data_IF_409807385211
#
_entry.id   IF_409807385211
#
_cell.length_a   1.000
_cell.length_b   1.000
_cell.length_c   1.000
_cell.angle_alpha   90.00
_cell.angle_beta   90.00
_cell.angle_gamma   90.00
#
_symmetry.space_group_name_H-M   'P 1'
#
loop_
_entity.id
_entity.type
_entity.pdbx_description
1 polymer ?
#
# COMPACT_ATOMS: atom_id res chain seq x y z
N UNK A 1 -24.64 38.96 20.99
CA UNK A 1 -23.22 38.79 22.00
C UNK A 1 -23.12 37.52 20.79
N UNK A 2 -21.98 37.67 20.17
CA UNK A 2 -20.68 36.25 19.81
C UNK A 2 -21.32 34.85 18.96
N UNK A 3 -21.54 35.64 17.31
CA UNK A 3 -21.03 34.63 16.72
C UNK A 3 -19.35 33.83 16.57
N UNK A 4 -19.38 32.72 17.04
CA UNK A 4 -17.94 32.65 16.99
C UNK A 4 -18.29 31.78 15.59
N UNK A 5 -17.61 32.60 14.44
CA UNK A 5 -17.15 31.97 13.55
C UNK A 5 -15.86 30.61 13.58
N UNK A 6 -16.31 29.04 13.00
CA UNK A 6 -14.72 28.44 13.00
C UNK A 6 -14.16 28.65 11.58
N UNK A 7 -13.62 29.60 11.63
CA UNK A 7 -12.20 29.33 10.18
C UNK A 7 -11.63 28.47 10.26
N UNK A 8 -12.54 27.69 9.16
CA UNK A 8 -11.86 26.47 8.13
C UNK A 8 -10.31 26.64 8.07
N UNK A 9 -9.42 26.02 9.00
CA UNK A 9 -7.96 26.00 8.27
C UNK A 9 -7.96 25.30 7.53
N UNK A 10 -7.82 26.07 5.98
CA UNK A 10 -7.16 24.98 5.05
C UNK A 10 -5.64 25.45 4.71
N UNK A 11 -4.90 24.26 4.62
CA UNK A 11 -3.67 24.39 4.54
C UNK A 11 -3.22 25.03 3.62
N UNK A 12 -2.12 25.99 3.45
CA UNK A 12 -1.65 27.19 2.65
C UNK A 12 -1.54 26.38 1.00
N UNK A 13 -1.13 27.25 0.31
CA UNK A 13 -1.01 27.05 -1.35
C UNK A 13 0.15 25.85 -1.52
N UNK A 14 0.25 25.00 -2.99
CA UNK A 14 1.26 24.05 -2.93
C UNK A 14 2.68 24.56 -2.57
N UNK A 15 3.12 26.37 -3.14
CA UNK A 15 3.97 26.78 -2.98
C UNK A 15 4.80 26.72 -1.26
N UNK A 16 3.57 26.96 -0.43
CA UNK A 16 4.09 27.06 1.35
C UNK A 16 4.22 25.29 1.66
N UNK A 17 3.03 24.52 0.94
CA UNK A 17 3.52 22.80 1.23
C UNK A 17 4.50 22.26 1.01
N UNK A 18 5.34 22.63 -0.64
CA UNK A 18 6.28 22.19 -0.70
C UNK A 18 7.42 22.96 0.34
N UNK A 19 7.64 24.06 0.63
CA UNK A 19 8.44 24.93 1.84
C UNK A 19 8.45 24.06 2.86
N UNK A 20 7.37 23.68 3.72
CA UNK A 20 6.59 22.55 4.34
C UNK A 20 7.89 21.68 4.46
N UNK A 21 7.67 20.83 3.27
CA UNK A 21 8.16 19.23 2.86
C UNK A 21 9.89 19.77 2.79
N UNK A 22 9.65 20.09 2.57
CA UNK A 22 11.57 20.47 2.74
C UNK A 22 12.23 20.88 4.22
N UNK A 23 11.51 21.86 4.72
CA UNK A 23 12.16 21.94 6.29
C UNK A 23 11.91 20.99 6.76
N UNK A 24 10.78 19.93 6.96
CA UNK A 24 10.80 18.24 7.45
C UNK A 24 11.66 17.79 6.72
N UNK A 25 12.25 17.49 5.63
CA UNK A 25 13.54 16.65 5.42
C UNK A 25 14.65 17.62 5.77
N UNK A 26 14.62 18.43 6.31
CA UNK A 26 15.71 18.99 6.37
C UNK A 26 17.13 19.23 5.52
N UNK A 27 16.25 19.34 4.39
CA UNK A 27 17.12 19.60 3.27
C UNK A 27 16.66 21.65 2.99
N UNK A 28 18.11 21.57 2.27
CA UNK A 28 17.76 22.99 1.54
C UNK A 28 17.15 23.30 0.22
N UNK A 29 16.83 23.79 -0.19
CA UNK A 29 16.14 24.57 -1.16
C UNK A 29 17.10 24.15 -2.33
N UNK A 30 18.68 24.67 -2.17
CA UNK A 30 19.01 24.61 -3.17
C UNK A 30 19.65 23.14 -2.91
N UNK A 31 19.55 21.95 -2.56
CA UNK A 31 19.72 20.84 -2.55
C UNK A 31 18.62 19.71 -3.23
N UNK A 32 17.38 20.33 -2.79
CA UNK A 32 16.15 19.97 -3.56
C UNK A 32 16.27 20.75 -4.91
N UNK A 33 16.36 21.60 -5.41
CA UNK A 33 16.10 21.89 -6.74
C UNK A 33 17.25 21.28 -7.53
N UNK A 34 18.64 20.77 -7.17
CA UNK A 34 19.38 20.09 -8.07
C UNK A 34 19.08 18.60 -7.77
N UNK A 35 18.47 17.94 -7.10
CA UNK A 35 18.27 16.82 -7.00
C UNK A 35 16.59 16.25 -7.83
N UNK A 36 15.96 17.46 -7.79
CA UNK A 36 14.38 17.39 -8.89
C UNK A 36 14.85 18.12 -10.41
N UNK A 37 15.92 18.35 -10.63
CA UNK A 37 16.40 19.20 -11.90
C UNK A 37 15.54 20.52 -12.28
N UNK A 38 15.78 21.25 -11.10
CA UNK A 38 15.09 22.70 -11.28
C UNK A 38 16.54 23.61 -11.19
N UNK A 39 16.51 24.83 -11.49
CA UNK A 39 17.17 25.94 -11.06
C UNK A 39 16.77 26.41 -9.54
N UNK A 40 17.51 26.80 -8.58
CA UNK A 40 17.35 27.25 -7.59
C UNK A 40 16.66 28.01 -7.18
N UNK A 41 17.00 29.16 -8.69
CA UNK A 41 15.51 30.51 -8.92
C UNK A 41 14.15 29.76 -8.85
N UNK A 42 13.60 28.76 -10.38
CA UNK A 42 12.79 28.39 -10.75
C UNK A 42 12.03 27.65 -9.20
N UNK A 43 12.79 27.11 -8.44
CA UNK A 43 12.09 26.57 -7.51
C UNK A 43 11.61 27.28 -6.45
N UNK A 44 12.96 28.63 -6.14
CA UNK A 44 12.26 29.66 -5.17
C UNK A 44 10.87 29.85 -5.64
N UNK A 45 10.62 31.08 -7.20
CA UNK A 45 9.72 31.61 -7.48
C UNK A 45 8.48 30.56 -7.81
N UNK A 46 8.81 29.08 -7.64
CA UNK A 46 7.47 28.06 -7.71
C UNK A 46 7.05 28.05 -5.93
N UNK A 47 8.08 28.05 -5.18
CA UNK A 47 7.62 27.89 -3.43
C UNK A 47 6.98 29.15 -3.07
N UNK A 48 7.23 30.29 -3.80
CA UNK A 48 7.05 31.31 -3.23
C UNK A 48 5.74 31.97 -4.29
N UNK A 49 5.08 30.68 -4.96
CA UNK A 49 3.72 31.15 -5.68
C UNK A 49 3.81 32.28 -7.17
N UNK A 50 5.35 32.48 -7.17
CA UNK A 50 5.58 33.28 -8.50
C UNK A 50 5.58 32.66 -9.79
N UNK A 51 5.80 31.25 -9.35
CA UNK A 51 5.55 30.56 -10.75
C UNK A 51 5.04 29.13 -10.54
N UNK A 52 3.42 28.54 -11.03
CA UNK A 52 3.16 27.34 -11.07
C UNK A 52 4.22 26.13 -10.75
N UNK A 53 4.02 25.33 -10.23
CA UNK A 53 5.33 24.12 -10.27
C UNK A 53 4.56 23.28 -11.43
N UNK A 54 5.37 22.67 -12.30
CA UNK A 54 5.14 21.73 -13.28
C UNK A 54 4.95 20.17 -13.32
N UNK A 55 4.06 19.68 -12.98
CA UNK A 55 3.86 18.14 -13.03
C UNK A 55 5.04 17.48 -12.41
N UNK A 56 5.90 17.16 -13.60
CA UNK A 56 7.33 16.74 -13.06
C UNK A 56 7.47 17.14 -12.05
N UNK A 57 8.02 18.30 -11.41
CA UNK A 57 8.80 18.87 -10.76
C UNK A 57 7.93 18.64 -9.28
N UNK A 58 6.77 18.32 -9.14
CA UNK A 58 5.76 18.07 -7.95
C UNK A 58 5.89 16.64 -7.86
N UNK A 59 6.16 16.05 -9.07
CA UNK A 59 6.78 14.32 -8.61
C UNK A 59 7.77 14.14 -8.49
N UNK A 60 8.86 14.79 -8.91
CA UNK A 60 10.33 14.45 -7.92
C UNK A 60 10.44 15.31 -7.09
N UNK A 61 9.72 16.58 -6.74
CA UNK A 61 9.78 16.99 -5.59
C UNK A 61 8.88 15.75 -4.21
N UNK A 62 8.42 15.12 -4.48
CA UNK A 62 7.17 13.92 -3.51
C UNK A 62 8.70 12.67 -3.53
N UNK A 63 8.97 12.50 -4.57
CA UNK A 63 9.53 11.40 -4.72
C UNK A 63 11.07 11.70 -3.54
N UNK A 64 11.77 12.83 -3.83
CA UNK A 64 13.14 12.96 -3.41
C UNK A 64 12.69 13.47 -2.24
N UNK A 65 11.65 14.08 -1.78
CA UNK A 65 11.54 14.56 -0.30
C UNK A 65 10.56 13.03 0.75
N UNK A 66 10.04 12.36 -0.23
CA UNK A 66 9.54 11.00 0.65
C UNK A 66 7.99 11.93 0.99
N UNK A 67 7.57 13.00 0.28
CA UNK A 67 6.03 13.52 0.54
C UNK A 67 5.05 12.80 -0.01
N UNK A 68 4.02 13.50 0.83
CA UNK A 68 2.75 12.55 0.31
C UNK A 68 2.35 13.46 -0.86
N UNK A 69 2.68 12.82 -2.10
CA UNK A 69 2.24 13.89 -3.10
C UNK A 69 0.55 13.97 -3.44
N UNK A 70 -0.41 13.40 -2.48
CA UNK A 70 -2.04 14.16 -2.78
C UNK A 70 -1.64 15.26 -1.67
N UNK A 71 -0.84 15.16 -0.35
CA UNK A 71 -0.75 16.24 0.52
C UNK A 71 -0.20 17.84 -0.30
N UNK A 72 0.55 17.48 -1.11
CA UNK A 72 1.36 18.37 -1.75
C UNK A 72 0.08 19.00 -2.99
N UNK A 73 -0.99 18.30 -3.40
CA UNK A 73 -1.92 18.88 -4.17
C UNK A 73 -3.22 19.08 -3.38
N UNK A 74 -3.15 18.34 -2.56
CA UNK A 74 -4.98 18.91 -2.00
C UNK A 74 -4.83 19.54 -0.43
N UNK A 75 -3.57 19.92 -0.22
CA UNK A 75 -3.38 20.25 0.96
C UNK A 75 -4.01 19.37 2.54
N UNK A 76 -4.96 18.18 2.17
CA UNK A 76 -5.22 17.11 3.36
C UNK A 76 -3.90 16.52 3.36
N UNK A 77 -3.30 17.01 4.77
CA UNK A 77 -2.48 16.28 5.51
C UNK A 77 -2.91 14.43 5.53
N UNK A 78 -2.68 13.69 5.17
CA UNK A 78 -3.13 12.20 5.62
C UNK A 78 -2.68 11.77 6.74
N UNK A 79 -2.94 12.24 8.05
CA UNK A 79 -2.73 12.30 9.14
C UNK A 79 -3.56 10.73 9.16
N UNK A 80 -2.36 10.14 8.71
CA UNK A 80 -2.72 8.44 9.06
C UNK A 80 -3.01 7.60 10.51
N UNK A 81 -3.39 8.82 11.57
CA UNK A 81 -4.04 8.56 12.91
C UNK A 81 -5.45 8.92 12.32
N UNK A 82 -6.00 9.36 11.59
CA UNK A 82 -7.30 9.71 12.31
C UNK A 82 -8.03 9.38 11.16
N UNK A 83 -8.02 8.39 10.20
CA UNK A 83 -8.78 7.96 9.42
C UNK A 83 -9.52 6.11 10.51
N UNK A 84 -10.38 7.16 11.65
CA UNK A 84 -11.43 6.08 12.02
C UNK A 84 -12.80 7.24 11.52
N UNK A 85 -13.20 6.61 10.28
CA UNK A 85 -14.21 7.16 9.87
C UNK A 85 -15.60 7.81 10.74
N UNK A 86 -15.78 9.15 10.58
CA UNK A 86 -17.16 9.63 10.12
C UNK A 86 -17.71 8.74 8.83
N UNK A 87 -18.48 7.95 8.86
CA UNK A 87 -19.42 7.70 6.92
C UNK A 87 -19.38 8.90 6.62
N UNK A 88 -19.00 9.27 5.30
CA UNK A 88 -19.96 9.83 4.86
C UNK A 88 -21.06 9.39 4.60
N UNK A 89 -22.38 10.32 4.90
CA UNK A 89 -23.44 9.54 5.48
C UNK A 89 -24.26 9.87 3.81
N UNK A 90 -23.68 10.59 3.01
CA UNK A 90 -24.04 10.48 1.37
C UNK A 90 -23.82 9.18 0.54
N UNK A 91 -23.29 7.95 0.90
CA UNK A 91 -22.89 7.12 0.48
C UNK A 91 -23.87 6.06 1.24
N UNK A 92 -24.90 5.70 1.72
CA UNK A 92 -25.13 4.85 2.29
C UNK A 92 -25.97 3.51 1.48
N UNK A 93 -25.94 3.20 0.45
CA UNK A 93 -25.94 2.38 -0.20
C UNK A 93 -24.97 1.01 -0.23
N UNK A 94 -24.31 0.05 0.57
CA UNK A 94 -23.61 -0.89 0.78
C UNK A 94 -24.02 -1.51 -1.05
N UNK A 95 -23.20 -1.86 -1.72
CA UNK A 95 -23.34 -1.77 -3.47
C UNK A 95 -23.11 -3.86 -3.05
N UNK A 96 -24.42 -3.90 -4.26
CA UNK A 96 -24.67 -5.30 -4.38
C UNK A 96 -23.54 -6.00 -4.89
N UNK A 97 -23.37 -7.54 -5.48
CA UNK A 97 -22.29 -8.54 -6.09
C UNK A 97 -22.33 -7.36 -7.81
N UNK A 98 -23.34 -7.22 -7.77
CA UNK A 98 -23.13 -6.10 -9.65
C UNK A 98 -22.10 -4.99 -9.67
N UNK A 99 -21.80 -4.53 -8.44
CA UNK A 99 -21.07 -3.26 -7.87
C UNK A 99 -19.42 -3.32 -8.37
N UNK A 100 -18.99 -4.53 -8.32
CA UNK A 100 -17.40 -5.12 -8.13
C UNK A 100 -17.23 -4.58 -9.45
N UNK A 101 -17.79 -5.43 -10.84
CA UNK A 101 -18.14 -5.11 -12.42
C UNK A 101 -17.73 -3.05 -12.91
N UNK A 102 -18.64 -2.67 -12.08
CA UNK A 102 -18.36 -0.78 -12.00
C UNK A 102 -17.45 -0.51 -11.72
N UNK A 103 -16.72 -0.74 -10.45
CA UNK A 103 -15.26 0.02 -10.34
C UNK A 103 -14.25 -0.76 -11.18
N UNK A 104 -14.87 -2.01 -11.60
CA UNK A 104 -13.65 -2.82 -12.65
C UNK A 104 -13.87 -1.67 -13.99
N UNK A 105 -15.11 -1.75 -14.14
CA UNK A 105 -14.94 -0.58 -15.68
C UNK A 105 -14.25 1.03 -15.62
N UNK A 106 -14.41 1.56 -14.74
CA UNK A 106 -14.36 2.84 -14.28
C UNK A 106 -12.78 1.60 -13.73
N UNK A 107 -12.36 1.42 -13.41
CA UNK A 107 -10.80 1.07 -13.35
C UNK A 107 -9.67 0.72 -14.91
N UNK A 108 -10.66 -0.25 -15.51
CA UNK A 108 -10.26 -0.04 -17.00
C UNK A 108 -10.12 0.78 -17.80
N UNK A 109 -10.89 2.20 -17.43
CA UNK A 109 -11.24 3.14 -18.14
C UNK A 109 -10.04 3.84 -17.97
N UNK A 110 -10.10 3.71 -16.45
CA UNK A 110 -8.55 4.54 -16.08
C UNK A 110 -7.70 4.46 -16.63
N UNK A 111 -7.01 2.68 -16.73
CA UNK A 111 -5.58 2.83 -17.34
C UNK A 111 -6.19 3.18 -19.09
N UNK A 112 -7.15 3.36 -19.58
CA UNK A 112 -7.55 3.70 -21.08
C UNK A 112 -6.92 5.27 -21.16
N UNK A 113 -7.09 6.42 -19.80
CA UNK A 113 -7.31 7.47 -19.87
C UNK A 113 -5.81 7.85 -20.03
N UNK A 114 -5.17 7.07 -18.86
CA UNK A 114 -3.39 7.48 -18.78
C UNK A 114 -2.42 7.30 -20.63
N UNK A 115 -3.03 6.78 -20.95
CA UNK A 115 -2.32 6.98 -22.74
C UNK A 115 -1.16 6.03 -22.32
N UNK A 116 -0.10 5.84 -22.59
CA UNK A 116 0.87 4.56 -23.08
C UNK A 116 0.87 4.02 -21.52
N UNK A 117 0.32 3.04 -21.66
CA UNK A 117 0.59 1.47 -21.16
C UNK A 117 1.74 1.19 -20.96
N UNK A 118 2.62 0.18 -19.97
CA UNK A 118 3.73 0.03 -20.51
C UNK A 118 3.39 -1.77 -19.74
N UNK A 119 3.25 -2.56 -20.49
CA UNK A 119 2.81 -4.37 -20.30
C UNK A 119 3.89 -4.73 -19.47
N UNK A 120 3.19 -5.28 -18.58
CA UNK A 120 3.99 -6.25 -17.22
C UNK A 120 4.75 -7.44 -18.29
N UNK A 121 6.03 -7.22 -18.02
CA UNK A 121 7.07 -8.25 -18.69
C UNK A 121 6.94 -9.40 -17.87
N UNK A 122 7.22 -10.71 -18.47
CA UNK A 122 6.77 -11.78 -18.18
C UNK A 122 7.63 -12.29 -16.82
N UNK A 123 6.53 -12.88 -16.03
CA UNK A 123 6.75 -12.94 -14.47
C UNK A 123 7.48 -14.16 -14.72
N UNK A 124 8.67 -14.39 -13.44
CA UNK A 124 9.21 -15.35 -13.22
C UNK A 124 8.29 -16.81 -12.92
N UNK A 125 8.71 -17.49 -13.28
CA UNK A 125 8.08 -18.98 -13.52
C UNK A 125 8.06 -19.74 -11.68
N UNK A 126 9.20 -19.57 -11.15
CA UNK A 126 9.34 -20.10 -9.74
C UNK A 126 8.92 -18.98 -8.96
N UNK A 127 8.50 -19.77 -7.85
CA UNK A 127 8.26 -18.59 -6.52
C UNK A 127 9.65 -18.37 -6.04
N UNK A 128 11.13 -18.66 -5.82
CA UNK A 128 11.82 -18.90 -6.02
C UNK A 128 12.16 -17.56 -6.53
N UNK A 129 12.76 -17.21 -8.02
CA UNK A 129 12.82 -16.42 -8.57
C UNK A 129 12.10 -14.72 -8.19
N UNK A 130 10.46 -14.80 -8.30
CA UNK A 130 9.66 -14.28 -7.63
C UNK A 130 10.01 -13.52 -6.44
N UNK A 131 10.62 -14.43 -5.35
CA UNK A 131 11.01 -13.87 -4.19
C UNK A 131 12.20 -13.00 -4.38
N UNK A 132 13.13 -13.59 -5.03
CA UNK A 132 14.18 -12.93 -5.30
C UNK A 132 14.23 -11.55 -6.45
N UNK A 133 13.68 -11.31 -7.14
CA UNK A 133 12.68 -10.20 -8.32
C UNK A 133 12.49 -9.11 -7.20
N UNK A 134 10.80 -9.80 -6.16
CA UNK A 134 10.28 -8.63 -4.99
C UNK A 134 11.39 -8.01 -4.29
N UNK A 135 12.57 -8.97 -3.84
CA UNK A 135 14.12 -8.29 -2.71
C UNK A 135 13.36 -8.88 -1.47
N UNK A 136 14.49 -8.57 -0.62
CA UNK A 136 14.34 -9.27 0.92
C UNK A 136 13.09 -8.48 1.57
N UNK A 137 12.38 -8.90 2.49
CA UNK A 137 11.09 -7.98 3.36
C UNK A 137 10.38 -7.23 2.27
N UNK A 138 9.90 -7.56 1.52
CA UNK A 138 8.81 -7.18 0.27
C UNK A 138 7.36 -7.52 0.41
N UNK A 139 7.25 -8.33 1.86
CA UNK A 139 5.98 -8.30 2.23
C UNK A 139 5.19 -6.86 2.83
N UNK A 140 6.71 -5.84 3.67
CA UNK A 140 6.13 -4.83 4.02
C UNK A 140 5.71 -3.36 2.89
N UNK A 141 6.06 -4.24 1.79
CA UNK A 141 5.83 -3.33 1.13
C UNK A 141 5.16 -3.72 -0.55
N UNK A 142 4.72 -4.85 -0.37
CA UNK A 142 3.98 -5.88 -1.26
C UNK A 142 3.81 -5.18 -2.57
N UNK A 143 2.86 -3.82 -2.60
CA UNK A 143 2.43 -3.45 -3.51
C UNK A 143 3.51 -2.46 -4.45
N UNK A 144 4.17 -1.78 -3.68
CA UNK A 144 5.17 -0.85 -4.35
C UNK A 144 6.34 -1.99 -5.01
N UNK A 145 6.40 -2.94 -4.79
CA UNK A 145 7.43 -4.13 -5.17
C UNK A 145 7.19 -4.57 -6.29
N UNK A 146 5.70 -5.15 -6.60
CA UNK A 146 4.82 -5.30 -7.05
C UNK A 146 5.03 -4.68 -7.90
N UNK A 147 4.74 -2.94 -8.25
CA UNK A 147 4.96 -2.33 -9.42
C UNK A 147 6.00 -2.07 -10.10
N UNK A 148 7.31 -2.01 -9.56
CA UNK A 148 8.42 -2.37 -9.77
C UNK A 148 8.87 -3.24 -11.26
N UNK A 149 8.19 -4.74 -10.91
CA UNK A 149 8.48 -6.35 -11.73
C UNK A 149 6.95 -5.46 -12.78
N UNK A 150 6.50 -4.39 -12.80
CA UNK A 150 5.43 -3.97 -13.91
C UNK A 150 3.81 -4.77 -13.50
N UNK A 151 3.67 -5.81 -12.10
CA UNK A 151 2.04 -5.91 -11.91
C UNK A 151 1.80 -4.47 -10.94
N UNK A 152 0.78 -4.40 -11.05
CA UNK A 152 -0.16 -3.10 -10.34
C UNK A 152 -0.95 -3.39 -9.04
N UNK A 153 -0.92 -2.87 -7.49
CA UNK A 153 -1.93 -3.69 -6.57
C UNK A 153 -2.65 -2.26 -6.75
N UNK A 154 -4.09 -2.67 -6.62
CA UNK A 154 -4.78 -1.43 -6.29
C UNK A 154 -5.65 -2.20 -5.42
N UNK A 155 -6.34 -1.22 -4.07
CA UNK A 155 -6.80 -1.24 -2.99
C UNK A 155 -7.91 -0.28 -2.91
N UNK A 156 -8.92 -1.02 -3.08
CA UNK A 156 -10.78 0.16 -2.80
C UNK A 156 -11.22 -0.39 -2.01
N UNK A 157 -12.57 0.54 -1.49
CA UNK A 157 -13.38 -0.11 -0.72
C UNK A 157 -14.97 -0.83 -1.10
N UNK A 158 -14.58 -0.18 -1.87
CA UNK A 158 -16.18 -0.76 -3.59
C UNK A 158 -15.62 -2.24 -4.01
N UNK A 159 -14.97 -2.66 -3.70
CA UNK A 159 -14.43 -3.94 -3.78
C UNK A 159 -14.93 -4.85 -3.35
N UNK A 160 -15.63 -5.80 -3.01
CA UNK A 160 -16.49 -7.05 -2.26
C UNK A 160 -15.21 -8.52 -2.48
N UNK A 161 -14.64 -8.52 -3.81
CA UNK A 161 -13.52 -9.96 -3.50
C UNK A 161 -12.13 -9.08 -4.54
N UNK A 162 -10.77 -9.67 -4.20
CA UNK A 162 -10.02 -9.34 -4.78
C UNK A 162 -10.33 -9.42 -6.19
N UNK A 163 -9.75 -9.12 -7.36
CA UNK A 163 -9.50 -9.47 -8.73
C UNK A 163 -8.70 -9.39 -9.62
N UNK A 164 -7.91 -10.13 -10.61
CA UNK A 164 -7.00 -9.70 -11.53
C UNK A 164 -7.72 -9.42 -12.63
N UNK A 165 -7.26 -8.31 -13.52
CA UNK A 165 -7.36 -7.78 -14.58
C UNK A 165 -5.58 -7.73 -15.61
N UNK A 166 -6.12 -7.96 -16.96
CA UNK A 166 -5.30 -7.24 -17.84
C UNK A 166 -5.37 -6.20 -18.79
N UNK A 167 -5.05 -5.63 -18.49
CA UNK A 167 -5.02 -3.84 -19.57
C UNK A 167 -3.95 -3.92 -20.06
N UNK A 168 -4.15 -4.44 -21.45
CA UNK A 168 -3.48 -3.93 -22.43
C UNK A 168 -1.99 -4.69 -22.24
N UNK A 169 -1.77 -5.79 -21.58
CA UNK A 169 -1.02 -6.45 -21.42
C UNK A 169 -0.46 -6.24 -20.04
N UNK A 170 -0.84 -4.85 -18.66
CA UNK A 170 -0.55 -4.81 -17.77
C UNK A 170 -1.73 -5.56 -17.12
N UNK A 171 -0.80 -6.43 -16.18
CA UNK A 171 -0.72 -7.28 -14.84
C UNK A 171 -1.72 -6.25 -14.03
N UNK A 172 -2.87 -6.57 -13.29
CA UNK A 172 -3.65 -5.29 -12.33
C UNK A 172 -3.85 -6.67 -10.95
N UNK A 173 -3.88 -6.52 -10.01
CA UNK A 173 -4.65 -6.88 -8.98
C UNK A 173 -5.34 -6.07 -8.02
N UNK A 174 -6.27 -6.02 -8.29
CA UNK A 174 -7.25 -5.41 -7.40
C UNK A 174 -8.15 -5.89 -6.36
N UNK A 175 -7.98 -5.80 -5.19
CA UNK A 175 -8.42 -6.52 -4.01
C UNK A 175 -9.26 -5.19 -2.89
N UNK A 176 -10.18 -5.67 -2.01
CA UNK A 176 -10.71 -4.93 -1.07
C UNK A 176 -9.53 -3.94 -0.48
N UNK A 177 -9.85 -2.93 0.20
CA UNK A 177 -8.89 -2.67 1.25
C UNK A 177 -9.97 -3.30 2.60
N UNK A 178 -8.78 -3.75 3.65
CA UNK A 178 -8.81 -4.49 4.32
C UNK A 178 -7.84 -4.08 5.74
N UNK A 179 -8.59 -3.85 7.06
CA UNK A 179 -7.41 -4.18 8.06
C UNK A 179 -6.85 -5.71 8.33
N UNK A 180 -7.12 -6.25 7.65
CA UNK A 180 -6.34 -7.89 7.74
C UNK A 180 -5.68 -7.39 6.80
N UNK A 181 -4.32 -6.70 6.93
CA UNK A 181 -2.85 -6.87 5.80
C UNK A 181 -2.43 -8.42 5.74
N UNK A 182 -2.41 -9.02 6.77
CA UNK A 182 -1.89 -10.88 6.88
C UNK A 182 -2.85 -11.15 5.49
N UNK A 183 -4.00 -11.24 5.46
CA UNK A 183 -5.13 -11.69 4.66
C UNK A 183 -4.59 -10.95 3.19
N UNK A 184 -5.18 -9.87 3.28
CA UNK A 184 -4.33 -8.94 1.80
C UNK A 184 -3.42 -9.74 1.49
N UNK A 185 -2.50 -9.86 1.90
CA UNK A 185 -0.60 -10.71 1.23
C UNK A 185 -1.17 -11.76 1.19
N UNK A 186 -1.98 -12.85 1.47
CA UNK A 186 -2.73 -13.58 0.70
C UNK A 186 -3.28 -14.06 -0.55
N UNK A 187 -4.20 -13.29 -0.66
CA UNK A 187 -4.98 -12.43 -1.38
C UNK A 187 -4.22 -11.90 -2.57
N UNK A 188 -3.51 -10.72 -2.29
CA UNK A 188 -2.51 -10.52 -3.81
C UNK A 188 -1.44 -11.37 -4.23
N UNK A 189 -1.00 -13.08 -3.40
CA UNK A 189 -0.14 -13.93 -4.08
C UNK A 189 -0.77 -14.94 -4.48
N UNK A 190 -2.00 -15.17 -3.94
CA UNK A 190 -2.72 -16.31 -4.45
C UNK A 190 -2.75 -15.33 -6.39
N UNK A 191 -3.77 -14.05 -6.88
CA UNK A 191 -3.86 -13.47 -7.75
C UNK A 191 -2.41 -13.60 -8.67
N UNK A 192 -1.34 -13.33 -7.98
CA UNK A 192 -0.03 -13.08 -9.08
C UNK A 192 0.47 -14.47 -9.60
N UNK A 193 0.48 -15.21 -8.28
CA UNK A 193 0.24 -16.89 -8.66
C UNK A 193 -0.62 -17.20 -10.26
N UNK A 194 -2.00 -16.94 -9.86
CA UNK A 194 -2.57 -17.15 -11.18
C UNK A 194 -2.10 -16.22 -12.41
N UNK A 195 -1.08 -15.43 -12.33
CA UNK A 195 -1.06 -14.42 -13.42
C UNK A 195 0.73 -15.05 -13.94
N UNK A 196 1.49 -15.89 -12.99
CA UNK A 196 2.67 -16.54 -13.31
C UNK A 196 2.64 -17.72 -13.23
N UNK A 197 1.47 -18.66 -13.27
CA UNK A 197 1.47 -20.16 -13.98
C UNK A 197 1.01 -20.24 -15.00
N UNK A 198 0.17 -18.85 -16.00
CA UNK A 198 0.59 -19.14 -17.12
C UNK A 198 0.40 -20.33 -17.68
N UNK A 199 -0.80 -21.27 -17.83
CA UNK A 199 -0.59 -22.66 -18.11
C UNK A 199 -1.82 -22.40 -18.93
N UNK A 200 -2.19 -23.20 -20.28
CA UNK A 200 -3.67 -23.56 -20.24
C UNK A 200 -4.01 -24.27 -19.40
N UNK A 201 -5.05 -23.72 -18.82
CA UNK A 201 -5.80 -24.19 -17.66
C UNK A 201 -5.18 -24.40 -16.13
N UNK A 202 -4.64 -23.66 -15.41
CA UNK A 202 -3.74 -23.80 -14.09
C UNK A 202 -5.07 -24.51 -13.34
N UNK A 203 -4.64 -25.78 -12.38
CA UNK A 203 -5.42 -26.20 -11.45
C UNK A 203 -5.51 -25.29 -10.35
N UNK A 204 -6.64 -24.78 -9.51
CA UNK A 204 -7.00 -24.23 -8.69
C UNK A 204 -5.45 -25.09 -7.16
N UNK A 205 -5.07 -25.86 -7.05
CA UNK A 205 -3.96 -26.95 -6.62
C UNK A 205 -2.43 -26.16 -6.68
N UNK A 206 -2.77 -25.93 -8.01
CA UNK A 206 -1.31 -25.24 -8.81
C UNK A 206 -1.02 -24.19 -8.29
N UNK A 207 -1.87 -22.57 -8.60
CA UNK A 207 -1.93 -21.48 -7.95
C UNK A 207 -1.60 -21.81 -6.30
N UNK A 208 -2.53 -22.24 -5.61
CA UNK A 208 -2.26 -22.67 -3.56
C UNK A 208 -1.08 -22.97 -4.00
N UNK A 209 -0.34 -23.97 -4.58
CA UNK A 209 1.14 -24.11 -4.62
C UNK A 209 2.28 -22.89 -4.60
N UNK A 210 1.72 -22.42 -5.61
CA UNK A 210 2.81 -21.28 -6.19
C UNK A 210 2.69 -20.01 -4.98
N UNK A 211 1.63 -19.70 -4.66
CA UNK A 211 1.49 -19.04 -3.10
C UNK A 211 1.74 -19.19 -2.04
N UNK A 212 1.53 -20.54 -1.85
CA UNK A 212 2.11 -21.06 -0.50
C UNK A 212 3.65 -20.75 -0.88
N UNK A 213 4.22 -21.03 -1.56
CA UNK A 213 5.27 -21.40 -1.71
C UNK A 213 6.20 -20.22 -1.94
N UNK A 214 5.44 -19.21 -2.37
CA UNK A 214 6.56 -17.56 -2.56
C UNK A 214 6.19 -16.76 -1.19
N UNK A 215 4.93 -17.21 0.19
CA UNK A 215 4.66 -16.45 1.33
C UNK A 215 5.92 -17.15 1.95
N UNK A 216 5.39 -18.75 2.11
CA UNK A 216 6.30 -19.49 3.09
C UNK A 216 6.77 -20.79 2.65
N UNK A 217 8.08 -20.36 1.89
CA UNK A 217 9.01 -21.33 1.67
C UNK A 217 9.40 -22.71 2.39
N UNK A 218 9.42 -23.55 2.14
CA UNK A 218 9.24 -24.73 2.75
C UNK A 218 10.49 -25.10 3.50
N UNK A 219 11.62 -24.85 2.72
CA UNK A 219 12.97 -24.74 3.26
C UNK A 219 13.25 -24.13 4.16
N UNK A 220 12.78 -22.48 4.33
CA UNK A 220 12.59 -21.79 5.41
C UNK A 220 11.56 -22.51 6.93
N UNK A 221 10.27 -22.69 6.46
CA UNK A 221 9.89 -23.72 6.98
C UNK A 221 10.47 -24.72 8.06
N UNK A 222 10.91 -25.61 7.71
CA UNK A 222 11.73 -26.67 7.71
C UNK A 222 12.83 -26.25 8.71
N UNK A 223 13.71 -25.38 8.48
CA UNK A 223 14.78 -25.08 9.02
C UNK A 223 14.35 -24.18 10.48
N UNK A 224 12.48 -24.30 10.81
CA UNK A 224 12.51 -23.58 11.81
C UNK A 224 12.92 -24.60 13.08
N UNK A 225 13.19 -24.54 14.34
CA UNK A 225 12.77 -25.66 15.66
C UNK A 225 11.22 -25.72 16.16
N UNK A 226 10.49 -26.12 15.68
CA UNK A 226 9.21 -25.79 15.51
C UNK A 226 8.71 -26.53 17.59
N UNK A 227 9.51 -27.40 18.14
CA UNK A 227 9.89 -27.81 19.25
C UNK A 227 9.81 -26.92 20.86
N UNK A 228 11.46 -25.78 20.18
CA UNK A 228 11.67 -24.90 21.11
C UNK A 228 10.87 -23.23 20.96
N UNK A 229 10.34 -23.18 19.40
CA UNK A 229 9.68 -22.06 19.47
C UNK A 229 9.18 -21.27 20.63
N UNK A 230 9.03 -20.16 20.52
CA UNK A 230 8.27 -19.33 21.35
C UNK A 230 6.89 -18.43 20.48
N UNK A 231 6.06 -18.04 22.10
CA UNK A 231 4.88 -17.61 21.16
C UNK A 231 5.70 -15.97 20.43
N UNK A 232 6.49 -15.55 21.03
CA UNK A 232 7.10 -14.05 21.00
C UNK A 232 7.78 -14.62 19.64
N UNK A 233 8.43 -15.84 19.30
CA UNK A 233 8.73 -15.84 18.25
C UNK A 233 8.07 -16.04 17.03
N UNK A 234 6.81 -16.62 17.26
CA UNK A 234 5.95 -17.20 16.15
C UNK A 234 5.12 -15.78 15.45
N UNK A 235 4.95 -15.02 16.34
CA UNK A 235 4.50 -13.88 16.43
C UNK A 235 5.58 -13.04 15.31
N UNK A 236 6.97 -12.89 15.43
CA UNK A 236 7.58 -12.40 14.83
C UNK A 236 7.75 -13.03 13.11
N UNK A 237 7.62 -14.38 13.04
CA UNK A 237 7.26 -15.19 12.37
C UNK A 237 6.52 -14.94 11.33
N UNK A 238 5.36 -14.64 11.89
CA UNK A 238 3.56 -14.02 11.31
C UNK A 238 3.79 -13.05 10.41
N UNK A 239 4.22 -11.83 11.32
CA UNK A 239 4.97 -10.41 11.08
C UNK A 239 5.70 -10.65 10.09
N UNK A 240 7.09 -10.94 9.81
CA UNK A 240 8.13 -10.79 9.32
C UNK A 240 7.62 -11.60 7.30
N UNK A 241 6.58 -12.73 7.83
CA UNK A 241 6.01 -13.30 6.51
C UNK A 241 4.81 -12.68 6.12
N UNK A 242 3.89 -12.02 6.88
CA UNK A 242 2.66 -11.46 6.65
C UNK A 242 1.50 -12.04 6.01
N UNK A 243 1.39 -13.58 6.64
CA UNK A 243 0.60 -14.47 6.52
C UNK A 243 -0.24 -14.49 8.08
N UNK A 244 -1.33 -14.91 7.84
CA UNK A 244 -2.02 -15.28 9.01
C UNK A 244 -2.13 -16.44 10.02
N UNK A 245 -2.56 -16.88 11.05
CA UNK A 245 -2.23 -18.24 11.72
C UNK A 245 -2.50 -19.29 10.91
N UNK A 246 -4.03 -18.84 10.23
CA UNK A 246 -4.38 -20.07 9.76
C UNK A 246 -3.89 -20.65 8.26
N UNK A 247 -3.32 -19.92 7.64
CA UNK A 247 -2.21 -19.77 6.00
C UNK A 247 -0.97 -20.84 6.89
N UNK A 248 -0.50 -20.13 7.75
CA UNK A 248 1.23 -21.09 8.18
C UNK A 248 0.52 -22.22 9.20
N UNK A 249 -0.37 -22.73 9.62
CA UNK A 249 -1.38 -23.72 9.74
C UNK A 249 -1.48 -25.08 9.04
N UNK A 250 -2.35 -24.22 7.87
CA UNK A 250 -2.53 -25.03 6.49
C UNK A 250 -1.46 -25.90 5.94
N UNK A 251 -0.10 -24.62 5.90
CA UNK A 251 0.95 -24.92 5.32
C UNK A 251 1.94 -26.18 5.94
N UNK A 252 1.76 -25.65 7.19
CA UNK A 252 2.52 -26.63 7.96
C UNK A 252 1.95 -27.97 8.20
N UNK A 253 0.80 -28.25 8.44
CA UNK A 253 -0.07 -29.49 7.45
C UNK A 253 0.41 -30.33 6.48
N UNK A 254 0.44 -29.69 5.13
CA UNK A 254 0.86 -29.70 4.10
C UNK A 254 1.56 -30.44 3.97
N UNK A 255 2.95 -29.40 4.23
CA UNK A 255 4.12 -30.31 4.15
C UNK A 255 4.89 -31.18 5.19
N UNK A 256 3.61 -31.55 6.16
CA UNK A 256 3.75 -32.61 7.16
C UNK A 256 4.81 -32.53 8.26
N UNK A 257 4.89 -31.01 8.43
CA UNK A 257 5.67 -30.39 9.64
C UNK A 257 5.14 -30.93 10.97
N UNK A 258 5.80 -31.54 11.86
CA UNK A 258 5.48 -31.82 13.46
C UNK A 258 5.50 -30.20 14.10
N UNK A 259 4.48 -30.30 14.54
CA UNK A 259 4.18 -29.40 15.50
C UNK A 259 4.22 -29.40 16.97
N UNK A 260 4.31 -29.29 17.75
CA UNK A 260 3.50 -29.13 19.21
C UNK A 260 2.44 -28.51 19.50
N UNK A 261 1.70 -29.18 20.48
CA UNK A 261 0.58 -28.72 21.36
C UNK A 261 -0.01 -27.26 21.31
N UNK A 262 1.44 -26.68 22.05
CA UNK A 262 1.40 -25.12 21.86
C UNK A 262 1.47 -24.47 20.58
N UNK A 263 1.80 -25.11 19.79
CA UNK A 263 2.11 -24.03 18.61
C UNK A 263 0.97 -23.94 17.79
N UNK A 264 0.32 -25.57 17.88
CA UNK A 264 -1.06 -25.61 17.12
C UNK A 264 -2.30 -24.86 17.99
N UNK A 265 -2.17 -24.99 18.94
CA UNK A 265 -3.06 -23.80 20.01
C UNK A 265 -3.10 -22.37 19.89
N UNK A 266 -1.69 -21.38 19.21
CA UNK A 266 -1.47 -20.43 19.17
C UNK A 266 -1.89 -20.41 17.46
N UNK A 267 -1.72 -21.46 16.67
CA UNK A 267 -2.27 -21.38 15.13
C UNK A 267 -3.72 -21.19 14.95
N UNK A 268 -4.50 -22.28 15.94
CA UNK A 268 -5.69 -21.93 16.23
C UNK A 268 -6.57 -20.53 16.66
N UNK A 269 -5.56 -19.83 16.91
CA UNK A 269 -6.39 -18.24 17.10
C UNK A 269 -6.57 -17.88 15.94
N UNK A 270 -7.08 -16.66 16.21
CA UNK A 270 -7.25 -15.27 15.24
C UNK A 270 -5.82 -14.93 15.11
N UNK A 271 -5.18 -14.63 14.45
CA UNK A 271 -3.82 -13.40 13.98
C UNK A 271 -4.00 -12.22 15.07
N UNK A 272 -5.27 -11.99 14.65
CA UNK A 272 -5.63 -10.10 15.65
C UNK A 272 -5.19 -10.82 17.17
N UNK A 273 -5.70 -12.06 18.14
CA UNK A 273 -6.14 -12.25 19.12
C UNK A 273 -4.61 -12.93 19.67
N UNK A 274 -3.85 -13.41 18.93
CA UNK A 274 -2.70 -13.78 18.80
C UNK A 274 -1.53 -12.98 18.76
N UNK A 275 -1.37 -11.90 18.54
CA UNK A 275 -0.63 -10.31 18.55
C UNK A 275 -1.33 -9.63 19.45
N UNK A 276 -2.71 -9.65 19.94
CA UNK A 276 -2.97 -8.82 21.41
C UNK A 276 -2.39 -9.72 22.33
N UNK A 277 -2.39 -11.02 22.10
CA UNK A 277 -2.00 -11.59 23.65
C UNK A 277 -0.48 -11.54 23.40
N UNK A 278 0.53 -11.49 23.15
CA UNK A 278 1.78 -11.23 22.84
C UNK A 278 1.94 -9.44 23.14
N UNK A 279 1.10 -8.56 22.93
CA UNK A 279 1.18 -7.49 23.48
C UNK A 279 1.07 -7.27 24.39
N UNK A 280 0.44 -7.92 25.38
CA UNK A 280 -0.23 -7.74 26.74
C UNK A 280 1.17 -8.74 27.65
N UNK A 281 1.26 -9.59 27.09
CA UNK A 281 2.61 -10.12 27.46
C UNK A 281 3.88 -9.12 27.73
N UNK A 282 4.02 -8.66 26.26
CA UNK A 282 5.19 -8.02 26.51
C UNK A 282 4.96 -6.46 27.27
N UNK A 283 4.22 -6.01 27.74
CA UNK A 283 3.87 -5.13 28.16
C UNK A 283 3.60 -5.30 29.97
N UNK A 284 3.47 -6.93 30.58
CA UNK A 284 3.50 -7.17 31.73
C UNK A 284 4.67 -7.92 31.81
N UNK A 285 5.83 -7.87 31.39
CA UNK A 285 7.20 -8.23 31.38
C UNK A 285 7.74 -6.95 31.55
N UNK A 286 7.47 -5.89 30.94
CA UNK A 286 8.32 -4.21 30.65
C UNK A 286 7.39 -3.86 32.11
N UNK A 287 6.66 -3.75 32.80
CA UNK A 287 6.07 -3.54 33.86
C UNK A 287 6.87 -3.79 35.00
N UNK A 288 7.50 -4.95 34.98
CA UNK A 288 7.77 -5.68 35.94
C UNK A 288 9.20 -5.17 36.00
N UNK A 289 9.83 -4.44 35.64
CA UNK A 289 11.26 -3.77 35.77
C UNK A 289 12.29 -4.35 35.23
N UNK A 290 12.17 -5.26 34.24
CA UNK A 290 13.27 -5.64 33.27
C UNK A 290 13.17 -4.65 32.02
N UNK A 291 14.00 -3.86 31.65
CA UNK A 291 14.16 -3.15 30.49
C UNK A 291 14.89 -3.56 29.87
N UNK A 292 14.68 -4.32 29.01
CA UNK A 292 15.45 -5.30 27.85
C UNK A 292 14.11 -5.13 26.51
N UNK A 293 13.93 -4.36 25.92
CA UNK A 293 13.51 -4.19 24.58
C UNK A 293 13.40 -2.95 23.84
N UNK A 294 14.88 -2.90 24.05
CA UNK A 294 15.37 -1.88 22.66
C UNK A 294 16.02 -3.35 21.67
N UNK A 295 14.66 -4.03 21.28
CA UNK A 295 14.60 -5.09 20.33
C UNK A 295 14.50 -4.52 19.01
N UNK A 296 15.27 -4.70 18.14
CA UNK A 296 15.67 -4.19 16.80
C UNK A 296 14.31 -4.19 16.38
N UNK A 297 14.33 -2.64 16.24
CA UNK A 297 13.19 -1.91 14.84
C UNK A 297 13.89 -2.30 13.67
N UNK A 298 13.76 -3.39 13.37
CA UNK A 298 14.42 -3.76 11.66
C UNK A 298 12.62 -4.14 11.06
N UNK A 299 12.00 -3.15 10.54
CA UNK A 299 10.29 -2.91 10.22
C UNK A 299 9.67 -2.48 10.34
N UNK A 300 8.10 -2.12 9.42
CA UNK A 300 7.43 -1.02 10.01
C UNK A 300 6.72 -1.66 10.84
N UNK A 301 6.43 -0.65 11.77
CA UNK A 301 5.16 -1.09 13.12
C UNK A 301 4.13 -1.62 12.83
N UNK A 302 3.52 -2.61 13.78
CA UNK A 302 2.19 -3.73 13.11
C UNK A 302 0.69 -2.46 12.73
N UNK A 303 1.01 -1.46 13.44
CA UNK A 303 -0.47 -0.37 13.21
C UNK A 303 0.05 0.21 11.44
N UNK A 304 1.18 0.31 11.53
CA UNK A 304 1.66 1.34 9.93
C UNK A 304 1.10 0.00 8.87
N UNK A 305 1.35 -1.15 9.44
CA UNK A 305 1.02 -2.17 8.46
C UNK A 305 -0.27 -2.19 8.14
N UNK A 306 -0.98 -1.76 8.91
CA UNK A 306 -2.86 -1.58 9.04
C UNK A 306 -3.42 -0.63 8.37
N UNK A 307 -2.71 0.36 8.62
CA UNK A 307 -2.78 1.91 8.01
C UNK A 307 -2.92 1.49 6.56
N UNK A 308 -1.43 1.11 5.88
CA UNK A 308 -1.13 1.01 4.72
C UNK A 308 -2.28 -0.07 3.99
N UNK A 309 -2.66 -1.12 4.81
CA UNK A 309 -3.91 -2.33 4.09
C UNK A 309 -4.90 -1.50 3.99
N UNK A 310 -5.34 -0.42 4.69
CA UNK A 310 -6.94 0.09 5.27
C UNK A 310 -7.17 0.88 4.27
N UNK A 311 -5.72 1.81 3.13
CA UNK A 311 -6.00 2.98 2.58
C UNK A 311 -6.42 2.30 1.34
N UNK A 312 -7.47 3.38 0.62
CA UNK A 312 -7.21 3.22 -1.02
C UNK A 312 -5.66 3.56 -1.56
N UNK A 313 -5.36 2.69 -2.50
CA UNK A 313 -4.18 2.91 -3.42
C UNK A 313 -4.71 2.63 -4.95
N UNK A 314 -3.60 3.55 -5.42
CA UNK A 314 -3.27 3.40 -7.02
C UNK A 314 -2.10 3.27 -7.15
N UNK A 315 -1.38 2.48 -8.26
CA UNK A 315 0.02 2.78 -8.61
C UNK A 315 0.45 4.62 -8.86
N UNK A 316 1.74 4.89 -7.75
CA UNK A 316 1.99 6.37 -8.60
C UNK A 316 2.24 6.60 -9.62
N UNK A 317 2.65 5.90 -10.76
CA UNK A 317 2.69 6.13 -12.61
C UNK A 317 1.10 6.57 -12.74
N UNK A 318 0.31 5.36 -12.41
CA UNK A 318 -1.04 6.43 -12.49
C UNK A 318 -1.32 7.31 -12.32
N UNK A 319 -1.79 7.68 -10.88
CA UNK A 319 -1.95 8.98 -10.52
C UNK A 319 -1.32 9.99 -11.22
N UNK A 320 -0.03 9.59 -11.27
CA UNK A 320 0.88 11.06 -12.11
C UNK A 320 0.64 11.08 -13.50
N UNK A 321 0.33 10.09 -14.37
CA UNK A 321 -0.27 10.09 -15.93
C UNK A 321 -1.68 11.20 -15.70
N UNK A 322 -2.45 10.91 -14.66
CA UNK A 322 -3.86 11.13 -14.23
C UNK A 322 -3.75 12.77 -14.40
N UNK A 323 -3.29 13.18 -13.16
CA UNK A 323 -2.35 14.32 -12.81
C UNK A 323 -1.99 15.33 -14.21
N UNK A 324 -0.86 14.80 -15.24
CA UNK A 324 -0.52 15.35 -16.40
C UNK A 324 -1.23 16.24 -17.28
N UNK A 325 -2.48 14.43 -17.00
CA UNK A 325 -3.48 14.76 -18.27
C UNK A 325 -4.57 16.18 -17.65
N UNK A 326 -5.12 15.99 -16.79
CA UNK A 326 -5.78 17.13 -16.32
C UNK A 326 -5.34 18.57 -16.39
N UNK A 327 -3.73 18.39 -15.82
CA UNK A 327 -3.07 19.79 -15.94
C UNK A 327 -3.13 20.44 -17.39
N UNK A 328 -2.68 19.49 -17.95
CA UNK A 328 -2.51 19.61 -19.60
C UNK A 328 -4.69 20.12 -20.06
N UNK A 329 -5.29 19.89 -19.15
CA UNK A 329 -6.91 20.50 -19.85
C UNK A 329 -7.60 19.22 -20.74
N UNK A 330 -6.74 18.10 -20.83
CA UNK A 330 -6.94 16.91 -21.74
C UNK A 330 -7.60 15.94 -20.92
N UNK A 331 -7.91 15.81 -19.91
CA UNK A 331 -9.05 15.37 -18.91
C UNK A 331 -9.64 15.91 -17.87
N UNK A 332 -10.87 16.44 -17.69
CA UNK A 332 -11.22 16.38 -16.33
C UNK A 332 -10.76 15.81 -14.72
N UNK A 333 -10.71 16.60 -13.86
CA UNK A 333 -10.41 15.80 -12.58
C UNK A 333 -11.22 15.20 -12.22
N UNK A 334 -12.39 14.21 -12.63
CA UNK A 334 -13.19 13.60 -11.80
C UNK A 334 -12.45 11.98 -11.85
N UNK A 335 -11.60 11.40 -12.84
CA UNK A 335 -10.82 10.39 -12.29
C UNK A 335 -9.73 10.49 -11.45
N UNK A 336 -9.24 11.18 -11.38
CA UNK A 336 -8.00 11.89 -10.32
C UNK A 336 -8.16 12.02 -8.77
N UNK A 337 -9.68 12.12 -8.75
CA UNK A 337 -10.53 12.69 -7.93
C UNK A 337 -11.07 11.41 -7.14
N UNK A 338 -11.45 10.60 -7.67
CA UNK A 338 -11.86 9.19 -7.73
C UNK A 338 -10.88 8.46 -7.04
N UNK A 339 -9.79 8.04 -7.77
CA UNK A 339 -7.87 7.79 -7.87
C UNK A 339 -7.96 8.04 -5.66
N UNK A 340 -7.86 9.37 -5.70
CA UNK A 340 -7.62 9.77 -4.48
C UNK A 340 -8.17 9.70 -3.27
N UNK A 341 -9.92 9.31 -3.67
CA UNK A 341 -10.97 9.28 -2.96
C UNK A 341 -11.49 10.53 -2.04
N UNK A 342 -11.22 11.20 -2.89
CA UNK A 342 -11.96 12.83 -2.48
C UNK A 342 -12.31 13.62 -4.04
N UNK A 343 -12.98 14.66 -3.01
CA UNK A 343 -14.26 15.14 -3.59
C UNK A 343 -13.33 15.88 -4.87
N UNK A 344 -14.06 16.00 -5.83
CA UNK A 344 -13.40 16.85 -7.70
C UNK A 344 -13.22 17.99 -7.34
N UNK A 345 -13.81 19.01 -6.44
CA UNK A 345 -13.69 20.48 -6.15
C UNK A 345 -12.40 20.41 -5.12
N UNK A 346 -12.06 19.64 -4.99
CA UNK A 346 -10.82 19.94 -3.58
C UNK A 346 -9.14 19.53 -4.46
N UNK A 347 -9.30 19.40 -5.60
CA UNK A 347 -8.27 19.27 -6.24
C UNK A 347 -7.76 20.87 -7.26
N UNK A 348 -6.76 21.27 -6.52
CA UNK A 348 -6.66 22.77 -6.73
C UNK A 348 -5.59 22.71 -7.67
N UNK A 349 -5.78 22.82 -9.23
CA UNK A 349 -5.03 22.74 -9.96
C UNK A 349 -4.69 24.22 -10.21
N UNK A 350 -3.06 24.64 -10.98
CA UNK A 350 -2.63 25.70 -11.25
C UNK A 350 -3.25 25.95 -12.63
N UNK A 351 -3.37 27.81 -12.55
CA UNK A 351 -4.43 28.31 -13.23
C UNK A 351 -2.96 28.00 -14.45
N UNK A 352 -3.54 27.24 -15.62
CA UNK A 352 -2.84 27.49 -16.93
C UNK A 352 -2.79 29.33 -17.34
N UNK A 353 -1.48 29.71 -17.46
CA UNK A 353 -1.04 30.81 -17.70
C UNK A 353 -0.60 30.93 -19.22
#
# INVERSE_FOLDING_TARGET
>A
MSSSGRTTEHGGTIGSRVRDAIRAAQVTQKVTAASVDMTPDALSRSVNDKRAFTSSELVRIADFLGADLRHLVTGDRSDRREWRGQPNPQNTKLPRFEDDEVFLDQLRHAYTQSGTIHPTPPLPRTPHELRVGLGPQFLEALDNRLGQIGVDVIRARELMRPHHLDVEGRIIIAIPTSADWTQSNVDIAMHLAMAAVGRDNPTDQDVISVADELLMPENELRSIDWNSISRAALCRILRRWGVPTRALGTRLEQLRIRTPKRVRRNLAMSTSDLFRLQSEADRTEADRGKRSARAEKKGLPLTDLLIASSARTFPRWLINAHLQQVLQGMLPPTTLAWMLDVDVDTIELPVAS
#
